data_IF_621034850147
#
_entry.id   IF_621034850147
#
_cell.length_a   1.000
_cell.length_b   1.000
_cell.length_c   1.000
_cell.angle_alpha   90.00
_cell.angle_beta   90.00
_cell.angle_gamma   90.00
#
_symmetry.space_group_name_H-M   'P 1'
#
loop_
_entity.id
_entity.type
_entity.pdbx_description
1 polymer ?
#
# COMPACT_ATOMS: atom_id res chain seq x y z
N UNK A 1 -12.23 0.42 11.50
CA UNK A 1 -11.23 0.28 12.35
C UNK A 1 -10.16 -0.41 11.90
N UNK A 2 -10.29 -1.16 10.80
CA UNK A 2 -8.78 -2.01 10.27
C UNK A 2 -7.65 -1.46 9.33
N UNK A 3 -8.36 -0.21 8.63
CA UNK A 3 -7.07 0.85 8.12
C UNK A 3 -6.28 1.17 8.80
N UNK A 4 -6.85 2.12 10.27
CA UNK A 4 -5.92 2.33 11.33
C UNK A 4 -5.44 1.33 11.96
N UNK A 5 -5.55 0.07 12.09
CA UNK A 5 -4.48 -0.69 12.69
C UNK A 5 -3.98 -0.99 11.52
N UNK A 6 -3.64 -1.35 10.15
CA UNK A 6 -3.31 -1.84 9.30
C UNK A 6 -1.82 -0.41 9.23
N UNK A 7 -1.70 0.55 9.35
CA UNK A 7 -1.13 2.25 9.36
C UNK A 7 -0.62 2.02 10.59
N UNK A 8 -1.08 1.57 11.63
CA UNK A 8 -0.35 1.26 13.09
C UNK A 8 0.91 0.41 12.99
N UNK A 9 0.13 -0.60 12.77
CA UNK A 9 1.04 -2.01 12.31
C UNK A 9 2.37 -1.88 11.61
N UNK A 10 2.21 -0.77 10.29
CA UNK A 10 3.57 -0.33 10.02
C UNK A 10 3.99 0.26 10.38
N UNK A 11 3.55 1.76 10.96
CA UNK A 11 4.44 2.89 12.59
C UNK A 11 5.06 1.57 13.37
N UNK A 12 4.94 0.43 14.15
CA UNK A 12 5.76 -0.08 14.67
C UNK A 12 6.97 -0.53 14.95
N UNK A 13 7.05 -0.44 13.20
CA UNK A 13 8.47 -0.61 12.63
C UNK A 13 9.01 -1.95 12.84
N UNK A 14 8.18 -2.91 12.95
CA UNK A 14 9.09 -4.10 13.22
C UNK A 14 10.02 -4.83 11.86
N UNK A 15 11.25 -5.36 12.15
CA UNK A 15 12.10 -5.39 11.60
C UNK A 15 12.28 -6.91 11.43
N UNK A 16 12.34 -7.56 10.57
CA UNK A 16 12.82 -9.28 10.78
C UNK A 16 13.95 -9.22 9.79
N UNK A 17 15.84 -10.32 10.53
CA UNK A 17 16.34 -10.64 9.77
C UNK A 17 15.84 -11.62 8.50
N UNK A 18 16.53 -11.35 7.17
CA UNK A 18 16.14 -12.21 6.43
C UNK A 18 16.90 -13.65 6.36
N UNK A 19 17.68 -13.64 7.23
CA UNK A 19 18.47 -15.16 6.96
C UNK A 19 18.05 -16.00 7.85
N UNK A 20 16.94 -17.29 7.55
CA UNK A 20 16.00 -18.73 7.71
C UNK A 20 16.72 -18.63 9.59
N UNK A 21 18.09 -18.93 9.33
CA UNK A 21 18.43 -19.75 10.71
C UNK A 21 18.47 -18.43 11.94
N UNK A 22 18.14 -17.40 11.76
CA UNK A 22 18.40 -16.22 12.87
C UNK A 22 17.39 -15.57 12.86
N UNK A 23 16.70 -15.00 11.89
CA UNK A 23 14.95 -14.56 12.46
C UNK A 23 14.59 -13.56 13.28
N UNK A 24 15.95 -12.86 13.65
CA UNK A 24 15.85 -11.56 14.59
C UNK A 24 14.95 -10.73 14.80
N UNK A 25 14.34 -10.38 15.72
CA UNK A 25 13.07 -9.43 15.27
C UNK A 25 13.08 -8.31 16.34
N UNK A 26 13.17 -7.32 15.93
CA UNK A 26 13.35 -6.02 16.68
C UNK A 26 12.88 -4.96 15.88
N UNK A 27 12.24 -3.73 16.75
CA UNK A 27 11.73 -2.59 16.55
C UNK A 27 12.87 -1.24 16.66
N UNK A 28 13.97 -1.73 16.77
CA UNK A 28 15.55 -0.92 16.41
C UNK A 28 16.28 -1.10 15.71
N UNK A 29 15.98 0.11 14.93
CA UNK A 29 16.79 0.32 13.61
C UNK A 29 18.03 0.31 13.75
N UNK A 30 19.34 -0.30 13.55
CA UNK A 30 20.59 -0.53 14.22
C UNK A 30 21.07 0.65 12.71
N UNK A 31 22.61 1.80 13.38
CA UNK A 31 23.23 2.62 12.91
C UNK A 31 24.19 2.07 11.89
N UNK A 32 24.14 0.61 12.24
CA UNK A 32 24.85 0.43 10.84
C UNK A 32 24.45 -0.58 10.05
N UNK A 33 25.05 0.11 8.88
CA UNK A 33 24.29 -0.65 7.15
C UNK A 33 25.14 -0.88 6.27
N UNK A 34 24.93 -1.78 5.62
CA UNK A 34 25.33 -2.39 4.68
C UNK A 34 24.36 -1.62 3.05
N UNK A 35 25.13 -2.19 1.72
CA UNK A 35 24.77 -1.71 0.76
C UNK A 35 23.12 -1.87 0.50
N UNK A 36 22.90 -3.18 1.31
CA UNK A 36 21.25 -3.43 0.92
C UNK A 36 20.72 -3.20 1.92
N UNK A 37 20.83 -2.44 2.92
CA UNK A 37 20.01 -1.63 3.93
C UNK A 37 20.58 -2.37 6.04
N UNK A 38 20.11 -2.54 6.82
CA UNK A 38 20.52 -2.30 8.13
C UNK A 38 20.69 -3.73 8.41
N UNK A 39 21.90 -3.79 8.92
CA UNK A 39 23.07 -4.50 9.08
C UNK A 39 22.10 -5.19 10.60
N UNK A 40 21.74 -6.87 10.82
CA UNK A 40 21.45 -7.60 11.61
C UNK A 40 23.00 -7.39 12.73
N UNK A 41 21.89 -7.25 13.94
CA UNK A 41 23.25 -7.02 15.25
C UNK A 41 23.38 -8.39 15.42
N UNK A 42 22.93 -9.10 15.55
CA UNK A 42 22.95 -10.97 16.02
C UNK A 42 23.68 -11.38 14.95
N UNK A 43 23.54 -11.83 13.94
CA UNK A 43 24.09 -12.91 13.19
C UNK A 43 25.18 -12.08 12.25
N UNK A 44 25.50 -10.26 12.33
CA UNK A 44 26.36 -9.58 11.39
C UNK A 44 26.57 -10.39 9.77
N UNK A 45 25.63 -10.68 9.33
CA UNK A 45 26.35 -11.02 8.11
C UNK A 45 24.55 -10.65 6.92
N UNK A 46 23.60 -10.69 7.71
CA UNK A 46 22.30 -10.72 7.05
C UNK A 46 21.88 -9.41 7.10
N UNK A 47 20.72 -8.61 6.46
CA UNK A 47 20.09 -7.41 6.73
C UNK A 47 18.62 -7.54 7.55
N UNK A 48 18.49 -6.32 7.95
CA UNK A 48 16.97 -6.48 8.88
C UNK A 48 16.04 -6.27 7.70
N UNK A 49 15.17 -6.74 7.31
CA UNK A 49 13.94 -6.30 6.79
C UNK A 49 12.43 -5.88 7.05
N UNK A 50 11.66 -4.90 6.67
CA UNK A 50 10.16 -4.23 7.37
C UNK A 50 9.68 -5.76 7.21
N UNK A 51 9.30 -6.12 8.38
CA UNK A 51 7.83 -7.34 8.76
C UNK A 51 6.42 -6.90 7.94
N UNK A 52 6.44 -5.86 8.27
CA UNK A 52 5.46 -5.09 7.02
C UNK A 52 5.70 -3.57 6.29
N UNK A 53 5.60 -3.96 5.21
CA UNK A 53 6.46 -3.14 4.33
C UNK A 53 5.80 -2.42 3.57
N UNK A 54 5.69 -0.98 3.28
CA UNK A 54 5.30 -0.02 2.44
C UNK A 54 4.27 0.18 1.39
N UNK A 55 5.19 -0.92 1.08
CA UNK A 55 4.20 -1.91 -0.36
C UNK A 55 3.06 -2.70 0.44
N UNK A 56 2.87 -3.44 1.36
CA UNK A 56 2.48 -4.20 1.99
C UNK A 56 1.28 -3.28 2.40
N UNK A 57 1.24 -1.89 2.95
CA UNK A 57 0.59 -1.51 3.45
C UNK A 57 -0.20 -0.91 2.48
N UNK A 58 0.36 -0.08 1.78
CA UNK A 58 -0.44 0.34 0.23
C UNK A 58 -1.07 -0.41 -0.88
N UNK A 59 -0.51 -1.41 -0.62
CA UNK A 59 -1.29 -2.83 -1.38
C UNK A 59 -2.70 -3.29 -0.16
N UNK A 60 -3.09 -3.26 1.21
CA UNK A 60 -3.79 -3.03 2.17
C UNK A 60 -4.97 -2.72 1.70
N UNK A 61 -4.46 -1.28 1.34
CA UNK A 61 -5.27 0.25 1.07
C UNK A 61 -5.83 0.28 -0.13
N UNK A 62 -5.11 -0.23 -1.07
CA UNK A 62 -5.80 -0.39 -2.43
C UNK A 62 -6.76 -1.30 -2.33
N UNK A 63 -6.95 -2.73 -1.67
CA UNK A 63 -7.54 -3.75 -1.85
C UNK A 63 -8.89 -3.22 -1.19
N UNK A 64 -9.03 -2.21 -0.18
CA UNK A 64 -10.03 -1.53 0.87
C UNK A 64 -10.65 -0.73 -0.44
N UNK A 65 -10.49 0.00 -1.43
CA UNK A 65 -10.54 0.78 -2.22
C UNK A 65 -10.99 0.45 -2.99
N UNK A 66 -10.91 -1.29 -3.58
CA UNK A 66 -10.95 -1.72 -4.50
C UNK A 66 -12.63 -2.77 -4.08
N UNK A 67 -12.92 -3.29 -3.05
CA UNK A 67 -13.81 -3.84 -2.43
C UNK A 67 -15.19 -2.67 -2.59
N UNK A 68 -14.63 -1.74 -2.63
CA UNK A 68 -16.13 -0.74 -2.91
C UNK A 68 -16.32 0.34 -3.95
N UNK A 69 -15.46 0.03 -4.59
CA UNK A 69 -15.14 0.67 -6.26
C UNK A 69 -16.44 -0.03 -6.66
N UNK A 70 -17.96 0.31 -6.80
CA UNK A 70 -19.01 -0.20 -7.46
C UNK A 70 -19.10 0.17 -8.93
N UNK A 71 -18.53 1.25 -9.35
CA UNK A 71 -18.44 1.60 -10.92
C UNK A 71 -17.25 0.92 -11.48
N UNK A 72 -16.04 0.86 -11.24
CA UNK A 72 -14.66 0.17 -12.24
C UNK A 72 -15.33 -1.74 -11.97
N UNK A 73 -15.86 -1.87 -10.74
CA UNK A 73 -16.69 -3.19 -10.92
C UNK A 73 -17.36 -3.73 -11.83
N UNK A 74 -18.61 -2.65 -11.91
CA UNK A 74 -19.91 -2.68 -13.29
C UNK A 74 -19.16 -2.81 -14.53
N UNK A 75 -17.99 -1.52 -14.91
CA UNK A 75 -17.11 -1.70 -15.99
C UNK A 75 -16.54 -2.84 -16.36
N UNK A 76 -16.26 -3.99 -15.33
CA UNK A 76 -15.38 -5.34 -15.98
C UNK A 76 -16.09 -6.55 -16.15
N UNK A 77 -17.34 -6.15 -16.03
CA UNK A 77 -18.60 -7.03 -16.58
C UNK A 77 -18.69 -7.07 -18.23
N UNK A 78 -18.95 -7.97 -19.09
CA UNK A 78 -18.42 -8.03 -20.19
C UNK A 78 -19.75 -8.01 -21.25
N UNK A 79 -20.78 -8.11 -20.41
CA UNK A 79 -22.09 -7.72 -21.36
C UNK A 79 -23.07 -6.77 -20.85
N UNK A 80 -23.60 -6.46 -21.57
CA UNK A 80 -24.58 -4.81 -21.06
C UNK A 80 -25.75 -5.56 -20.45
N UNK A 81 -26.14 -7.01 -20.60
CA UNK A 81 -27.50 -7.44 -20.14
C UNK A 81 -26.98 -7.78 -18.42
N UNK A 82 -25.80 -8.11 -18.75
CA UNK A 82 -25.28 -8.59 -16.87
C UNK A 82 -24.66 -7.22 -16.24
N UNK A 83 -24.63 -6.05 -17.11
CA UNK A 83 -24.43 -4.74 -16.85
C UNK A 83 -25.82 -4.15 -16.20
N UNK A 84 -26.85 -4.04 -16.63
CA UNK A 84 -27.95 -3.39 -16.80
C UNK A 84 -28.78 -4.56 -15.57
N UNK A 85 -28.37 -5.64 -15.50
CA UNK A 85 -28.93 -6.77 -14.35
C UNK A 85 -28.60 -6.31 -13.03
N UNK A 86 -26.73 -5.82 -13.02
CA UNK A 86 -26.62 -5.28 -11.71
C UNK A 86 -26.57 -3.96 -11.11
N UNK A 87 -27.18 -2.98 -12.26
CA UNK A 87 -27.32 -1.14 -12.06
C UNK A 87 -28.88 -1.34 -11.65
N UNK A 88 -29.43 -2.20 -11.73
CA UNK A 88 -31.07 -2.09 -10.76
C UNK A 88 -31.05 -2.68 -9.50
N UNK A 89 -29.67 -3.11 -8.61
CA UNK A 89 -29.39 -3.34 -7.44
C UNK A 89 -28.63 -1.81 -6.81
N UNK A 90 -27.67 -1.47 -7.93
CA UNK A 90 -26.71 0.21 -7.56
C UNK A 90 -28.05 1.11 -7.93
N UNK A 91 -29.38 1.75 -6.84
CA UNK A 91 -29.50 2.71 -6.78
C UNK A 91 -28.96 3.87 -6.67
N UNK A 92 -29.06 4.95 -6.89
CA UNK A 92 -28.69 5.89 -6.37
C UNK A 92 -28.06 6.17 -5.22
N UNK A 93 -28.83 5.43 -4.09
CA UNK A 93 -28.55 5.53 -2.96
C UNK A 93 -27.62 4.43 -2.07
N UNK A 94 -27.58 3.25 -3.02
CA UNK A 94 -26.49 1.77 -2.25
C UNK A 94 -25.09 2.34 -3.32
N UNK A 95 -25.12 3.28 -4.40
CA UNK A 95 -23.77 4.17 -5.10
C UNK A 95 -23.16 4.92 -4.45
N UNK A 96 -23.97 5.73 -3.77
CA UNK A 96 -23.79 6.73 -2.42
C UNK A 96 -22.76 6.42 -1.44
N UNK A 97 -23.28 5.43 -1.20
CA UNK A 97 -23.19 4.41 0.05
C UNK A 97 -21.97 3.78 -0.16
N UNK A 98 -21.41 2.95 -1.17
CA UNK A 98 -20.37 2.42 -1.66
C UNK A 98 -19.47 3.72 -1.98
N UNK A 99 -19.44 4.98 -2.58
CA UNK A 99 -18.81 5.98 -2.81
C UNK A 99 -17.99 6.20 -1.50
N UNK A 100 -19.16 6.57 -0.33
CA UNK A 100 -18.61 6.79 0.88
C UNK A 100 -17.71 6.08 1.66
N UNK A 101 -17.53 4.83 1.18
CA UNK A 101 -17.24 3.68 1.58
C UNK A 101 -15.46 3.65 1.04
N UNK A 102 -15.64 3.78 -0.56
CA UNK A 102 -14.26 3.95 -1.15
C UNK A 102 -14.12 5.31 -0.82
N UNK A 103 -14.53 6.89 -0.90
CA UNK A 103 -13.73 7.66 -0.07
C UNK A 103 -13.07 8.01 0.91
N UNK A 104 -13.40 6.78 1.82
CA UNK A 104 -12.78 6.51 3.19
C UNK A 104 -11.34 6.29 2.90
N UNK A 105 -11.47 4.78 2.22
CA UNK A 105 -10.04 4.21 1.93
C UNK A 105 -8.99 5.39 1.01
N UNK A 106 -9.79 5.46 -0.11
CA UNK A 106 -8.76 6.73 -0.60
C UNK A 106 -8.83 8.30 0.45
N UNK A 107 -8.85 8.62 1.06
CA UNK A 107 -8.61 9.55 2.39
C UNK A 107 -6.85 9.19 2.67
N UNK A 108 -7.21 7.58 3.67
CA UNK A 108 -5.86 7.26 3.65
C UNK A 108 -4.51 7.49 2.69
N UNK A 109 -5.14 6.64 1.51
CA UNK A 109 -4.33 6.78 0.23
C UNK A 109 -3.70 8.17 -0.19
N UNK A 110 -4.48 9.03 -0.27
CA UNK A 110 -3.90 10.60 -0.46
C UNK A 110 -3.34 11.30 0.42
N UNK A 111 -2.79 10.67 1.79
CA UNK A 111 -1.88 11.09 2.90
C UNK A 111 -0.36 10.34 2.70
N UNK A 112 -0.70 9.10 1.29
CA UNK A 112 0.57 8.10 1.44
C UNK A 112 1.19 8.84 0.50
N UNK A 113 2.60 8.74 0.57
CA UNK A 113 3.54 9.18 -0.55
C UNK A 113 3.54 7.61 -1.70
N UNK A 114 3.29 6.77 -1.57
CA UNK A 114 3.80 5.54 -2.03
C UNK A 114 3.36 5.74 -2.99
N UNK A 115 2.17 5.88 -3.74
CA UNK A 115 2.43 5.97 -5.40
C UNK A 115 2.19 7.47 -6.16
N UNK A 116 2.95 8.53 -5.22
CA UNK A 116 3.01 9.60 -6.22
C UNK A 116 4.51 9.58 -6.47
N UNK A 117 4.83 9.68 -8.25
CA UNK A 117 5.88 9.56 -8.71
C UNK A 117 5.93 11.57 -8.67
N UNK A 118 7.24 12.18 -8.44
CA UNK A 118 6.98 13.67 -8.91
C UNK A 118 8.08 13.25 -10.13
N UNK A 119 7.44 14.03 -11.33
CA UNK A 119 8.17 13.47 -12.05
C UNK A 119 8.90 15.14 -13.01
N UNK A 120 8.80 15.88 -12.09
CA UNK A 120 9.85 17.03 -12.42
C UNK A 120 11.33 16.72 -11.65
N UNK A 121 11.32 15.80 -10.38
CA UNK A 121 12.58 15.41 -9.76
C UNK A 121 12.97 13.82 -10.43
N UNK A 122 12.19 13.33 -11.00
CA UNK A 122 12.58 12.50 -11.59
C UNK A 122 13.66 12.48 -12.78
N UNK A 123 13.23 13.40 -13.80
CA UNK A 123 13.47 13.84 -15.10
C UNK A 123 14.33 14.84 -14.83
N UNK A 124 14.75 15.40 -13.59
CA UNK A 124 15.46 16.55 -13.15
C UNK A 124 17.06 16.46 -14.19
N UNK A 125 17.89 15.61 -14.11
CA UNK A 125 19.41 15.34 -14.96
C UNK A 125 18.92 14.85 -16.12
N UNK A 126 17.34 14.73 -16.67
CA UNK A 126 17.11 15.13 -18.55
C UNK A 126 17.09 16.40 -18.91
N UNK A 127 16.75 17.18 -18.19
CA UNK A 127 17.00 18.72 -18.70
C UNK A 127 18.36 19.10 -18.56
N UNK A 128 19.33 18.75 -18.08
CA UNK A 128 20.35 19.34 -17.84
C UNK A 128 21.55 18.78 -18.66
N UNK A 129 21.31 18.91 -19.75
CA UNK A 129 22.13 18.24 -21.02
C UNK A 129 22.06 19.45 -22.11
N UNK A 130 23.07 20.90 -22.49
CA UNK A 130 23.54 21.03 -23.94
C UNK A 130 23.78 19.96 -24.75
#
# INVERSE_FOLDING_TARGET
MDMRRCIKKYYEGWLICEEPTCRNRTRRLPLQFSRNGPLCQVCMKATLRPEYSDKSLYTQLCFYRYIFDADCALEKLTTDHEKDKWKKFFTPKVRQDYQKLKNTAEQFLSRSGYSEVNLSKLFADCAVRP
#
